data_IF_468144183045
#
_entry.id   IF_468144183045
#
_cell.length_a   1.000
_cell.length_b   1.000
_cell.length_c   1.000
_cell.angle_alpha   90.00
_cell.angle_beta   90.00
_cell.angle_gamma   90.00
#
_symmetry.space_group_name_H-M   'P 1'
#
loop_
_entity.id
_entity.type
_entity.pdbx_description
1 polymer ?
#
# COMPACT_ATOMS: atom_id res chain seq x y z
N UNK A 1 -11.89 -16.02 11.38
CA UNK A 1 -11.81 -16.11 10.15
C UNK A 1 -10.21 -16.27 9.60
N UNK A 2 -9.63 -17.60 9.25
CA UNK A 2 -8.28 -17.29 9.09
C UNK A 2 -8.07 -16.81 7.59
N UNK A 3 -6.85 -15.82 7.56
CA UNK A 3 -6.70 -15.32 6.51
C UNK A 3 -6.26 -16.86 5.33
N UNK A 4 -6.91 -17.30 4.20
CA UNK A 4 -6.13 -18.03 3.03
C UNK A 4 -4.98 -17.39 2.48
N UNK A 5 -3.83 -17.86 3.34
CA UNK A 5 -2.67 -17.37 2.70
C UNK A 5 -2.77 -18.21 1.24
N UNK A 6 -1.74 -17.28 0.00
CA UNK A 6 -1.88 -18.09 -1.09
C UNK A 6 -1.14 -18.76 -1.48
N UNK A 7 -1.57 -20.07 -2.07
CA UNK A 7 -0.98 -21.00 -2.38
C UNK A 7 0.68 -21.42 -2.06
N UNK A 8 0.80 -20.43 -2.98
CA UNK A 8 2.78 -20.26 -2.88
C UNK A 8 3.28 -20.00 -1.49
N UNK A 9 2.73 -19.18 -0.82
CA UNK A 9 3.12 -18.80 0.42
C UNK A 9 3.07 -20.19 1.41
N UNK A 10 2.17 -21.02 1.34
CA UNK A 10 1.77 -22.29 2.13
C UNK A 10 3.33 -23.18 1.54
N UNK A 11 3.49 -23.46 0.39
CA UNK A 11 4.58 -24.46 -0.02
C UNK A 11 5.99 -23.91 0.96
N UNK A 12 5.87 -22.47 1.19
CA UNK A 12 7.45 -21.69 1.69
C UNK A 12 7.26 -22.26 3.11
N UNK A 13 6.40 -22.08 3.72
CA UNK A 13 5.99 -22.68 5.33
C UNK A 13 6.27 -24.06 5.43
N UNK A 14 5.92 -25.25 4.61
CA UNK A 14 5.89 -26.54 4.29
C UNK A 14 7.96 -26.51 4.56
N UNK A 15 8.42 -25.95 3.70
CA UNK A 15 9.72 -26.10 3.06
C UNK A 15 10.60 -25.94 4.61
N UNK A 16 10.12 -25.73 5.85
CA UNK A 16 11.06 -25.28 7.39
C UNK A 16 11.81 -26.96 6.97
N UNK A 17 11.62 -28.12 6.45
CA UNK A 17 12.54 -29.03 6.59
C UNK A 17 13.81 -29.34 5.30
N UNK A 18 13.72 -28.39 4.85
CA UNK A 18 15.02 -28.48 4.00
C UNK A 18 16.00 -27.26 3.79
N UNK A 19 17.05 -27.71 4.58
CA UNK A 19 17.85 -26.82 4.92
C UNK A 19 18.76 -27.16 3.21
N UNK A 20 19.47 -25.96 3.08
CA UNK A 20 19.82 -24.86 3.66
C UNK A 20 18.38 -23.76 2.67
N UNK A 21 17.62 -22.77 3.64
CA UNK A 21 16.85 -21.76 2.96
C UNK A 21 17.57 -20.49 2.98
N UNK A 22 17.76 -20.59 1.48
CA UNK A 22 18.01 -18.70 1.29
C UNK A 22 16.96 -17.49 1.03
N UNK A 23 17.10 -16.42 1.79
CA UNK A 23 15.88 -15.46 1.57
C UNK A 23 16.75 -14.51 1.09
N UNK A 24 16.82 -14.13 -0.20
CA UNK A 24 16.86 -12.78 -0.64
C UNK A 24 16.07 -11.60 -0.83
N UNK A 25 16.10 -10.66 -0.24
CA UNK A 25 14.78 -9.72 0.11
C UNK A 25 15.40 -8.27 -0.48
N UNK A 26 14.87 -7.65 -1.23
CA UNK A 26 15.89 -6.25 -1.63
C UNK A 26 14.94 -5.64 -2.59
N UNK A 27 15.17 -4.11 -2.82
CA UNK A 27 14.68 -3.33 -3.83
C UNK A 27 15.10 -4.02 -4.85
N UNK A 28 14.03 -3.77 -5.48
CA UNK A 28 13.64 -3.81 -7.12
C UNK A 28 12.88 -3.26 -8.04
N UNK A 29 12.78 -1.93 -8.69
CA UNK A 29 12.59 -0.92 -9.54
C UNK A 29 12.56 -1.12 -10.42
N UNK A 30 12.64 -2.10 -11.40
CA UNK A 30 13.29 -1.80 -13.20
C UNK A 30 12.65 -0.70 -13.96
N UNK A 31 11.71 -0.18 -13.48
CA UNK A 31 10.54 1.26 -14.34
C UNK A 31 11.73 2.44 -13.71
N UNK A 32 12.46 2.28 -12.53
CA UNK A 32 13.51 3.63 -12.39
C UNK A 32 14.80 3.70 -11.88
N UNK A 33 15.05 2.40 -12.06
CA UNK A 33 16.93 2.11 -11.89
C UNK A 33 17.31 1.29 -13.47
N UNK A 34 18.72 1.40 -13.45
CA UNK A 34 19.10 1.12 -14.66
C UNK A 34 18.72 -0.69 -14.59
N UNK A 35 18.82 -1.17 -15.43
CA UNK A 35 18.66 -2.65 -15.60
C UNK A 35 19.81 -3.02 -14.87
N UNK A 36 21.27 -2.80 -15.45
CA UNK A 36 22.62 -3.01 -15.41
C UNK A 36 22.93 -2.51 -13.55
N UNK A 37 22.21 -2.04 -13.13
CA UNK A 37 22.84 -2.02 -11.97
C UNK A 37 22.23 -2.77 -11.15
N UNK A 38 20.72 -3.24 -11.25
CA UNK A 38 19.63 -3.92 -10.69
C UNK A 38 20.42 -5.29 -10.46
N UNK A 39 20.86 -5.72 -12.08
CA UNK A 39 22.14 -7.06 -12.30
C UNK A 39 23.03 -6.86 -11.57
N UNK A 40 23.63 -5.91 -11.28
CA UNK A 40 25.09 -6.05 -10.25
C UNK A 40 24.46 -6.34 -8.84
N UNK A 41 23.67 -5.90 -8.16
CA UNK A 41 23.16 -5.63 -7.09
C UNK A 41 23.05 -7.21 -6.77
N UNK A 42 21.54 -7.43 -7.52
CA UNK A 42 21.67 -8.81 -7.59
C UNK A 42 23.27 -9.90 -7.95
N UNK A 43 24.03 -9.90 -8.55
CA UNK A 43 25.26 -10.61 -8.59
C UNK A 43 26.05 -10.16 -7.50
N UNK A 44 26.33 -9.41 -6.77
CA UNK A 44 26.92 -8.96 -5.33
C UNK A 44 26.24 -9.82 -4.40
N UNK A 45 24.46 -10.19 -4.25
CA UNK A 45 23.33 -10.47 -3.49
C UNK A 45 23.76 -12.12 -3.64
N UNK A 46 24.12 -12.66 -4.85
CA UNK A 46 24.81 -13.84 -5.11
C UNK A 46 26.11 -14.12 -4.91
N UNK A 47 27.29 -13.53 -4.79
CA UNK A 47 28.33 -13.94 -4.28
C UNK A 47 28.58 -13.83 -3.09
N UNK A 48 27.52 -12.63 -2.24
CA UNK A 48 27.58 -13.47 -0.69
C UNK A 48 27.28 -14.37 -0.50
N UNK A 49 25.76 -14.94 -0.80
CA UNK A 49 25.07 -16.35 -0.66
C UNK A 49 26.02 -17.86 -1.10
N UNK A 50 26.86 -17.42 -2.28
CA UNK A 50 27.76 -18.49 -2.59
C UNK A 50 29.02 -18.71 -1.36
N UNK A 51 29.33 -17.36 -1.01
CA UNK A 51 30.50 -17.27 -0.10
C UNK A 51 30.17 -18.12 1.35
N UNK A 52 28.65 -17.69 1.84
CA UNK A 52 28.06 -17.94 2.79
C UNK A 52 28.05 -19.25 2.96
N UNK A 53 27.33 -20.32 1.98
CA UNK A 53 26.26 -21.52 1.77
C UNK A 53 28.04 -22.58 1.90
N UNK A 54 28.89 -21.85 0.73
CA UNK A 54 30.29 -23.02 1.06
C UNK A 54 30.96 -23.17 2.20
N UNK A 55 30.97 -21.80 3.48
CA UNK A 55 31.86 -22.06 4.36
C UNK A 55 30.59 -22.79 5.73
N UNK A 56 29.18 -22.73 5.77
CA UNK A 56 28.71 -23.14 6.59
C UNK A 56 27.74 -24.71 6.03
N UNK A 57 28.13 -25.43 4.79
CA UNK A 57 26.96 -26.02 4.28
C UNK A 57 27.73 -27.36 3.64
N UNK A 58 27.47 -28.90 3.15
CA UNK A 58 28.40 -29.44 2.42
C UNK A 58 28.45 -28.63 0.81
N UNK A 59 29.62 -29.16 -0.11
CA UNK A 59 29.31 -28.43 -1.76
C UNK A 59 27.89 -28.83 -2.00
N UNK A 60 28.09 -30.20 -2.52
CA UNK A 60 26.70 -30.91 -2.47
C UNK A 60 25.57 -30.01 -2.81
N UNK A 61 25.17 -29.61 -1.23
CA UNK A 61 24.15 -28.94 -1.33
C UNK A 61 23.74 -27.18 -1.49
N UNK A 62 25.55 -26.74 -1.35
CA UNK A 62 25.62 -25.61 -1.45
C UNK A 62 25.26 -25.66 -2.94
N UNK A 63 26.35 -26.04 -3.69
CA UNK A 63 26.05 -25.89 -5.41
C UNK A 63 24.69 -26.09 -6.08
N UNK A 64 23.62 -27.10 -5.44
CA UNK A 64 22.52 -27.89 -5.70
C UNK A 64 21.47 -26.06 -5.49
N UNK A 65 21.73 -25.27 -4.18
CA UNK A 65 20.82 -24.30 -4.23
C UNK A 65 21.50 -23.25 -4.92
N UNK A 66 22.64 -23.15 -5.08
CA UNK A 66 23.51 -22.03 -5.94
C UNK A 66 22.68 -22.24 -7.48
N UNK A 67 22.55 -23.42 -8.33
CA UNK A 67 22.45 -23.22 -9.27
C UNK A 67 21.03 -23.18 -9.62
N UNK A 68 20.01 -23.15 -8.44
CA UNK A 68 18.61 -22.73 -8.79
C UNK A 68 19.09 -21.35 -8.45
N UNK A 69 19.37 -20.83 -7.73
CA UNK A 69 19.39 -19.33 -7.20
C UNK A 69 19.77 -18.46 -8.79
N UNK A 70 20.71 -18.78 -9.23
CA UNK A 70 20.90 -18.75 -10.63
C UNK A 70 20.55 -18.48 -11.60
N UNK A 71 19.60 -19.87 -11.91
CA UNK A 71 18.38 -20.25 -12.81
C UNK A 71 17.57 -19.14 -12.73
N UNK A 72 16.82 -18.93 -11.02
CA UNK A 72 15.46 -17.81 -11.03
C UNK A 72 16.40 -16.60 -11.62
N UNK A 73 17.45 -16.04 -11.46
CA UNK A 73 17.86 -14.53 -11.53
C UNK A 73 17.85 -14.24 -13.02
N UNK A 74 18.04 -15.17 -13.60
CA UNK A 74 17.91 -15.17 -15.29
C UNK A 74 16.86 -15.12 -15.63
N UNK A 75 16.11 -15.56 -15.17
CA UNK A 75 14.23 -16.03 -15.55
C UNK A 75 13.28 -14.46 -15.11
N UNK A 76 14.09 -13.64 -14.32
CA UNK A 76 13.74 -12.19 -13.85
C UNK A 76 12.82 -11.30 -14.42
N UNK A 77 11.62 -10.84 -14.46
CA UNK A 77 10.98 -9.68 -15.25
C UNK A 77 11.22 -8.54 -14.82
N UNK A 78 11.58 -8.11 -15.26
CA UNK A 78 12.12 -6.62 -15.53
C UNK A 78 11.12 -5.72 -16.39
N UNK A 79 10.03 -6.09 -16.64
CA UNK A 79 9.04 -5.72 -17.35
C UNK A 79 7.91 -5.08 -16.32
N UNK A 80 8.16 -5.29 -14.44
CA UNK A 80 7.64 -5.25 -13.80
C UNK A 80 7.47 -3.73 -12.89
N UNK A 81 6.63 -3.43 -12.53
CA UNK A 81 6.09 -1.81 -11.54
C UNK A 81 6.03 -2.43 -10.35
N UNK A 82 6.32 -3.43 -9.64
CA UNK A 82 6.53 -3.80 -8.56
C UNK A 82 7.94 -2.90 -7.52
N UNK A 83 7.82 -3.09 -6.23
CA UNK A 83 8.95 -2.09 -5.91
C UNK A 83 10.42 -2.94 -5.12
N UNK A 84 10.15 -4.04 -4.99
CA UNK A 84 10.75 -4.73 -4.26
C UNK A 84 10.89 -6.49 -4.99
N UNK A 85 11.71 -7.05 -4.47
CA UNK A 85 11.26 -8.74 -4.86
C UNK A 85 11.97 -9.66 -4.01
N UNK A 86 11.31 -10.56 -3.21
CA UNK A 86 11.97 -11.63 -2.20
C UNK A 86 12.16 -13.34 -3.33
N UNK A 87 12.73 -13.52 -3.13
CA UNK A 87 13.75 -14.82 -3.72
C UNK A 87 14.06 -15.57 -2.64
N UNK A 88 13.10 -16.69 -2.65
CA UNK A 88 13.24 -17.94 -1.52
C UNK A 88 13.57 -18.90 -2.38
N UNK A 89 14.92 -20.25 -2.42
CA UNK A 89 15.38 -20.77 -2.75
C UNK A 89 15.69 -22.09 -1.45
N UNK A 90 16.03 -23.04 -1.62
CA UNK A 90 16.41 -24.26 -0.87
C UNK A 90 16.32 -25.25 -2.23
N UNK A 91 16.66 -26.75 -1.15
CA UNK A 91 16.85 -27.85 -1.97
C UNK A 91 15.79 -28.57 -2.86
N UNK A 92 14.37 -28.06 -2.42
CA UNK A 92 13.61 -28.26 -3.27
C UNK A 92 12.38 -27.40 -3.24
N UNK A 93 12.99 -26.03 -2.69
CA UNK A 93 11.70 -24.71 -3.30
C UNK A 93 12.48 -24.12 -3.68
N UNK A 94 11.96 -23.17 -4.93
CA UNK A 94 12.31 -22.08 -5.50
C UNK A 94 11.18 -21.35 -6.18
N UNK A 95 11.21 -20.14 -5.51
CA UNK A 95 10.28 -18.97 -5.52
C UNK A 95 10.41 -17.45 -5.87
N UNK A 96 9.92 -17.12 -6.73
CA UNK A 96 10.19 -15.35 -6.62
C UNK A 96 9.05 -14.65 -6.31
N UNK A 97 8.79 -13.51 -5.69
CA UNK A 97 7.68 -12.53 -5.62
C UNK A 97 7.85 -11.23 -5.78
N UNK A 98 7.48 -10.97 -6.49
CA UNK A 98 7.49 -9.09 -6.66
C UNK A 98 6.38 -8.39 -5.75
N UNK A 99 7.11 -7.51 -4.95
CA UNK A 99 6.50 -7.28 -3.82
C UNK A 99 5.80 -5.01 -4.35
N UNK A 100 5.06 -4.82 -3.87
CA UNK A 100 4.12 -3.84 -4.08
C UNK A 100 4.73 -2.71 -2.68
N UNK A 101 5.38 -3.18 -1.78
CA UNK A 101 6.12 -2.12 -0.79
C UNK A 101 7.69 -2.30 -1.12
N UNK A 102 7.59 -0.85 -0.41
CA UNK A 102 9.66 -1.01 -0.38
C UNK A 102 10.37 -1.85 1.14
N UNK A 103 11.46 -2.12 0.70
CA UNK A 103 12.10 -3.20 1.52
C UNK A 103 13.71 -2.64 1.94
N UNK A 104 13.92 -3.38 2.78
CA UNK A 104 15.50 -2.58 2.94
C UNK A 104 16.55 -4.29 2.72
N UNK A 105 17.50 -4.25 2.13
CA UNK A 105 18.11 -5.49 1.75
C UNK A 105 18.50 -6.79 2.72
N UNK A 106 18.26 -7.51 2.81
CA UNK A 106 18.23 -8.74 3.40
C UNK A 106 18.42 -9.99 2.79
N UNK A 107 20.16 -10.58 2.67
CA UNK A 107 20.53 -11.92 2.46
C UNK A 107 20.41 -12.50 3.72
N UNK A 108 19.59 -13.69 3.94
CA UNK A 108 19.47 -14.54 5.18
C UNK A 108 19.45 -16.04 4.66
N UNK A 109 20.36 -16.63 5.34
CA UNK A 109 20.63 -18.25 5.45
C UNK A 109 20.44 -18.72 6.57
N UNK A 110 19.31 -19.70 6.42
CA UNK A 110 18.79 -20.25 7.79
C UNK A 110 17.98 -21.76 7.60
N UNK A 111 18.14 -21.98 8.71
CA UNK A 111 16.99 -23.14 8.60
C UNK A 111 15.22 -23.28 8.29
N UNK A 112 15.18 -21.44 7.85
CA UNK A 112 13.70 -21.26 7.63
C UNK A 112 13.87 -20.15 6.56
N UNK A 113 13.05 -20.13 5.81
CA UNK A 113 13.05 -18.74 5.21
C UNK A 113 12.66 -17.56 5.83
N UNK A 114 12.99 -16.51 5.72
CA UNK A 114 12.61 -15.21 6.31
C UNK A 114 11.55 -14.84 5.04
N UNK A 115 10.15 -14.39 5.99
CA UNK A 115 8.73 -14.52 4.89
C UNK A 115 8.00 -13.40 5.88
N UNK A 116 8.53 -12.28 6.49
CA UNK A 116 7.85 -11.28 6.83
C UNK A 116 7.38 -10.18 6.04
N UNK A 117 8.64 -9.53 5.04
CA UNK A 117 8.23 -8.55 4.75
C UNK A 117 6.94 -9.11 3.30
N UNK A 118 7.35 -10.52 2.82
CA UNK A 118 6.05 -11.41 1.92
C UNK A 118 4.73 -11.46 2.48
N UNK A 119 4.53 -11.50 3.88
CA UNK A 119 3.82 -11.33 4.58
C UNK A 119 3.30 -10.16 4.96
N UNK A 120 4.08 -9.14 4.91
CA UNK A 120 3.41 -7.75 5.04
C UNK A 120 2.56 -7.71 3.71
N UNK A 121 3.59 -7.79 2.97
CA UNK A 121 3.63 -7.13 1.40
C UNK A 121 2.21 -8.11 0.86
N UNK A 122 1.69 -9.27 1.46
CA UNK A 122 0.23 -9.52 0.72
C UNK A 122 -0.92 -9.42 2.39
N UNK A 123 -0.68 -8.46 2.61
CA UNK A 123 -1.47 -7.92 3.92
C UNK A 123 -2.26 -6.99 2.97
N UNK A 124 -3.73 -7.57 3.00
CA UNK A 124 -4.77 -6.47 1.98
C UNK A 124 -4.37 -5.26 2.46
N UNK A 125 -4.06 -4.23 1.64
CA UNK A 125 -3.84 -2.92 2.23
C UNK A 125 -5.57 -2.09 2.24
N UNK A 126 -5.89 -2.32 3.09
CA UNK A 126 -7.31 -2.13 3.39
C UNK A 126 -7.13 -0.25 3.20
N UNK A 127 -7.96 -0.34 1.80
CA UNK A 127 -8.25 1.79 1.51
C UNK A 127 -9.38 1.69 2.29
N UNK A 128 -9.54 3.09 2.78
CA UNK A 128 -10.54 3.78 3.18
C UNK A 128 -10.63 4.99 2.80
N UNK A 129 -11.54 5.90 3.18
CA UNK A 129 -12.02 7.53 2.82
C UNK A 129 -11.88 8.09 4.38
N UNK A 130 -11.08 9.02 4.27
CA UNK A 130 -11.56 9.63 5.75
C UNK A 130 -11.84 11.36 5.12
N UNK A 131 -13.56 11.21 5.38
CA UNK A 131 -13.46 12.80 5.00
C UNK A 131 -13.60 13.64 6.48
N UNK A 132 -12.58 14.87 6.54
CA UNK A 132 -12.41 15.76 7.84
C UNK A 132 -13.40 16.87 7.38
N UNK A 133 -13.99 17.34 8.34
CA UNK A 133 -15.35 18.39 8.16
C UNK A 133 -15.60 18.95 9.27
N UNK A 134 -15.62 20.65 8.93
CA UNK A 134 -15.68 21.63 10.03
C UNK A 134 -16.41 22.13 9.12
N UNK A 135 -16.97 23.35 10.04
CA UNK A 135 -18.16 24.90 9.58
C UNK A 135 -17.63 25.41 8.33
N UNK A 136 -16.60 25.48 8.67
CA UNK A 136 -15.58 26.36 7.40
C UNK A 136 -15.23 25.40 6.13
N UNK A 137 -14.38 24.29 6.54
CA UNK A 137 -14.08 23.53 4.89
C UNK A 137 -14.05 21.97 5.24
N UNK A 138 -14.21 21.61 3.99
CA UNK A 138 -14.37 19.68 3.78
C UNK A 138 -12.95 19.61 3.32
N UNK A 139 -12.67 17.99 3.14
CA UNK A 139 -11.27 17.38 2.82
C UNK A 139 -11.48 15.98 3.03
N UNK A 140 -11.08 15.45 1.70
CA UNK A 140 -11.29 14.24 1.27
C UNK A 140 -9.66 13.65 1.53
N UNK A 141 -9.59 12.64 2.18
CA UNK A 141 -8.60 11.64 2.19
C UNK A 141 -8.52 10.44 1.39
N UNK A 142 -7.75 9.89 0.45
CA UNK A 142 -7.68 8.25 0.68
C UNK A 142 -5.98 7.56 1.25
N UNK A 143 -6.96 6.73 2.11
CA UNK A 143 -5.86 6.35 3.04
C UNK A 143 -5.49 4.66 2.72
N UNK A 144 -4.48 4.30 3.07
CA UNK A 144 -4.25 2.96 3.33
C UNK A 144 -3.26 2.56 4.55
N UNK A 145 -2.68 1.59 4.59
CA UNK A 145 -1.74 1.15 5.59
C UNK A 145 -0.34 1.92 5.40
N UNK A 146 0.06 2.50 4.03
CA UNK A 146 1.10 3.51 3.82
C UNK A 146 1.10 4.84 3.73
N UNK A 147 0.06 5.25 2.85
CA UNK A 147 -0.13 6.39 2.57
C UNK A 147 -1.73 7.08 2.57
N UNK A 148 -1.59 8.15 2.74
CA UNK A 148 -2.72 9.37 3.41
C UNK A 148 -2.46 10.14 2.34
N UNK A 149 -3.55 10.23 1.18
CA UNK A 149 -3.43 11.09 -0.31
C UNK A 149 -4.93 11.81 0.72
N UNK A 150 -4.43 13.44 0.57
CA UNK A 150 -5.63 14.33 -0.19
C UNK A 150 -6.17 14.27 -1.62
N UNK A 151 -7.63 13.62 -1.76
CA UNK A 151 -8.32 14.02 -2.57
C UNK A 151 -8.53 15.37 -3.05
N UNK A 152 -8.28 15.78 -4.40
CA UNK A 152 -8.94 17.12 -4.85
C UNK A 152 -10.43 17.08 -5.60
N UNK A 153 -11.35 17.24 -5.47
CA UNK A 153 -12.65 17.24 -6.23
C UNK A 153 -12.87 18.58 -6.56
N UNK A 154 -13.26 18.50 -7.84
CA UNK A 154 -14.79 20.34 -8.30
C UNK A 154 -15.41 20.65 -7.14
N UNK A 155 -16.06 19.72 -6.45
CA UNK A 155 -15.91 20.47 -4.97
C UNK A 155 -15.75 21.43 -4.48
N UNK A 156 -16.41 22.40 -4.17
CA UNK A 156 -15.45 23.61 -3.00
C UNK A 156 -15.04 23.03 -1.79
N UNK A 157 -13.65 23.21 -1.66
CA UNK A 157 -13.82 22.68 -0.12
C UNK A 157 -13.77 23.54 1.16
N UNK A 158 -14.17 24.83 0.70
CA UNK A 158 -14.52 25.66 1.50
C UNK A 158 -16.08 26.59 1.66
N UNK A 159 -16.32 27.05 2.83
CA UNK A 159 -18.20 27.30 2.70
C UNK A 159 -17.97 28.73 2.15
N UNK A 160 -16.65 29.64 2.57
CA UNK A 160 -16.69 30.91 1.73
C UNK A 160 -17.24 30.95 0.02
N UNK A 161 -16.92 29.88 -0.77
CA UNK A 161 -17.15 29.78 -1.96
C UNK A 161 -18.83 30.00 -1.99
N UNK A 162 -19.56 30.01 -1.40
CA UNK A 162 -20.77 30.01 -1.51
C UNK A 162 -21.50 31.49 -0.59
N UNK A 163 -20.25 32.07 -0.14
CA UNK A 163 -21.18 33.61 -0.17
C UNK A 163 -21.85 34.72 -1.02
N UNK A 164 -21.63 34.26 -2.29
CA UNK A 164 -22.12 34.79 -3.57
C UNK A 164 -23.16 34.09 -4.17
N UNK A 165 -23.52 33.09 -3.75
CA UNK A 165 -24.57 32.02 -4.13
C UNK A 165 -25.95 32.35 -3.21
N UNK A 166 -25.58 32.94 -2.50
CA UNK A 166 -26.75 33.07 -1.73
C UNK A 166 -28.03 34.25 -2.53
N UNK A 167 -29.31 33.54 -2.69
CA UNK A 167 -29.66 34.05 -3.68
C UNK A 167 -31.07 35.34 -2.83
N UNK A 168 -30.75 36.23 -3.59
CA UNK A 168 -31.45 37.50 -3.13
C UNK A 168 -32.49 37.65 -1.99
N UNK A 169 -32.97 36.37 -2.01
CA UNK A 169 -34.18 36.09 -1.30
C UNK A 169 -33.63 35.59 0.33
N UNK A 170 -32.72 35.59 0.42
CA UNK A 170 -32.11 35.42 1.71
C UNK A 170 -31.07 37.23 2.75
N UNK A 171 -31.02 37.84 1.48
CA UNK A 171 -30.68 39.35 1.82
C UNK A 171 -31.97 39.52 3.08
N UNK A 172 -32.90 39.34 3.18
CA UNK A 172 -33.88 39.82 4.10
C UNK A 172 -33.63 38.64 5.56
N UNK A 173 -32.73 37.82 5.84
CA UNK A 173 -32.21 37.80 6.80
C UNK A 173 -32.29 38.09 8.09
N UNK A 174 -32.52 38.89 8.76
CA UNK A 174 -32.09 40.61 9.81
C UNK A 174 -30.68 39.81 10.58
N UNK A 175 -30.76 38.07 11.13
CA UNK A 175 -30.08 37.62 11.70
C UNK A 175 -28.89 37.34 11.09
N UNK A 176 -27.71 37.73 11.30
CA UNK A 176 -26.07 36.72 10.48
C UNK A 176 -26.47 35.73 11.30
N UNK A 177 -26.51 34.66 12.28
CA UNK A 177 -26.30 33.37 12.60
C UNK A 177 -27.30 32.47 11.51
N UNK A 178 -28.75 33.14 11.48
CA UNK A 178 -29.80 32.39 9.97
C UNK A 178 -28.42 32.55 9.24
N UNK A 179 -28.00 33.43 8.71
CA UNK A 179 -27.53 33.74 7.36
C UNK A 179 -26.37 32.37 6.92
N UNK A 180 -25.26 32.44 8.21
CA UNK A 180 -24.37 31.13 8.36
C UNK A 180 -24.93 29.90 8.30
N UNK A 181 -26.15 29.54 9.09
CA UNK A 181 -26.19 28.02 9.45
C UNK A 181 -27.36 27.78 7.35
N UNK A 182 -27.99 28.66 7.33
CA UNK A 182 -28.08 28.09 5.47
C UNK A 182 -26.79 27.81 4.39
N UNK A 183 -25.89 28.89 4.66
CA UNK A 183 -24.76 28.78 4.28
C UNK A 183 -24.34 27.43 4.24
N UNK A 184 -24.02 27.13 5.82
CA UNK A 184 -23.31 25.86 6.16
C UNK A 184 -24.47 24.53 5.96
N UNK A 185 -25.83 24.62 5.53
CA UNK A 185 -26.26 23.77 5.28
C UNK A 185 -26.36 23.28 3.78
N UNK A 186 -25.83 24.29 2.76
CA UNK A 186 -25.81 24.68 1.22
C UNK A 186 -24.12 23.98 1.32
N UNK A 187 -23.16 24.64 1.96
CA UNK A 187 -21.92 23.63 2.24
C UNK A 187 -22.11 21.85 2.15
N UNK A 188 -22.52 21.68 3.32
CA UNK A 188 -22.93 20.61 3.27
C UNK A 188 -23.59 19.77 2.48
N UNK A 189 -24.45 19.64 2.01
CA UNK A 189 -25.37 19.58 0.85
C UNK A 189 -24.62 19.12 -0.25
N UNK A 190 -23.60 19.99 -0.78
CA UNK A 190 -22.42 19.91 -1.64
C UNK A 190 -21.15 19.02 -1.63
N UNK A 191 -21.16 18.89 -0.64
CA UNK A 191 -19.77 18.35 0.37
C UNK A 191 -20.06 15.90 0.78
N UNK A 192 -22.09 16.16 0.52
CA UNK A 192 -22.79 15.32 0.64
C UNK A 192 -22.59 14.61 -0.95
N UNK A 193 -23.05 15.70 -1.72
CA UNK A 193 -23.16 15.01 -3.03
C UNK A 193 -21.96 14.46 -4.07
N UNK A 194 -20.75 15.45 -3.56
CA UNK A 194 -19.72 15.04 -4.07
C UNK A 194 -18.89 13.78 -3.61
N UNK A 195 -19.05 13.33 -1.88
CA UNK A 195 -19.08 12.77 -1.46
C UNK A 195 -19.53 11.16 -1.92
N UNK A 196 -21.05 11.62 -2.13
CA UNK A 196 -21.94 10.31 -3.02
C UNK A 196 -21.33 9.79 -4.27
N UNK A 197 -20.97 10.53 -5.31
CA UNK A 197 -20.56 10.72 -6.40
C UNK A 197 -18.65 9.39 -6.22
N UNK A 198 -18.05 9.84 -5.18
CA UNK A 198 -16.54 9.55 -4.74
C UNK A 198 -16.90 8.02 -4.31
N UNK A 199 -18.15 7.83 -3.37
CA UNK A 199 -18.42 6.36 -2.60
C UNK A 199 -18.85 5.74 -3.75
N UNK A 200 -19.72 5.88 -5.01
CA UNK A 200 -19.99 5.16 -6.34
C UNK A 200 -19.27 4.47 -6.57
N UNK A 201 -17.65 5.37 -7.26
CA UNK A 201 -17.07 5.32 -7.76
C UNK A 201 -15.56 3.85 -6.72
N UNK A 202 -15.68 4.69 -5.62
CA UNK A 202 -15.10 4.04 -5.03
C UNK A 202 -15.48 3.54 -3.63
N UNK A 203 -15.88 2.20 -3.52
CA UNK A 203 -17.11 1.74 -2.36
C UNK A 203 -15.67 1.62 -1.75
N UNK A 204 -15.94 2.15 -0.84
CA UNK A 204 -14.43 2.06 0.41
C UNK A 204 -14.83 2.49 1.88
N UNK A 205 -14.71 1.99 3.01
CA UNK A 205 -15.34 2.45 4.70
C UNK A 205 -14.95 3.79 4.30
N UNK A 206 -15.79 4.87 4.69
CA UNK A 206 -15.43 5.86 5.15
C UNK A 206 -15.01 6.60 6.30
N UNK A 207 -14.43 6.93 7.04
CA UNK A 207 -14.46 7.47 8.47
C UNK A 207 -14.74 9.10 8.45
N UNK A 208 -15.35 9.74 9.30
CA UNK A 208 -15.32 10.86 9.05
C UNK A 208 -15.60 11.49 10.49
N UNK A 209 -14.80 12.41 10.74
CA UNK A 209 -14.02 13.01 11.51
C UNK A 209 -14.33 14.72 11.85
N UNK A 210 -14.81 15.17 12.72
CA UNK A 210 -15.12 16.31 13.00
C UNK A 210 -15.69 16.95 14.46
N UNK A 211 -16.42 18.23 14.63
CA UNK A 211 -17.06 18.65 15.14
C UNK A 211 -18.42 18.35 14.95
N UNK A 212 -18.89 17.42 16.50
CA UNK A 212 -19.93 16.97 16.80
C UNK A 212 -20.62 17.48 16.55
N UNK A 213 -21.54 18.92 16.79
CA UNK A 213 -22.35 19.83 15.85
C UNK A 213 -22.87 19.85 14.36
N UNK A 214 -21.11 19.91 13.98
CA UNK A 214 -21.32 19.76 12.29
C UNK A 214 -21.47 18.14 11.50
N UNK A 215 -20.84 17.06 12.64
CA UNK A 215 -21.10 16.09 12.39
C UNK A 215 -22.71 15.53 12.19
N UNK A 216 -23.14 16.11 13.32
CA UNK A 216 -24.42 16.14 13.60
C UNK A 216 -25.65 16.55 12.58
N UNK A 217 -25.04 17.65 12.24
CA UNK A 217 -25.85 18.45 11.01
C UNK A 217 -25.90 17.58 9.74
N UNK A 218 -24.58 17.07 9.76
CA UNK A 218 -24.31 16.25 8.45
C UNK A 218 -24.59 15.06 8.66
N UNK A 219 -25.14 14.56 9.09
CA UNK A 219 -26.02 13.13 9.08
C UNK A 219 -27.63 13.18 9.16
N UNK A 220 -28.10 14.17 9.15
CA UNK A 220 -29.81 14.40 8.54
C UNK A 220 -29.83 15.27 7.47
N UNK A 221 -28.43 15.54 6.71
CA UNK A 221 -28.75 15.76 5.45
C UNK A 221 -29.01 14.52 4.45
#
# INVERSE_FOLDING_TARGET
MTPKLVSGAEEILQAVKYMPCVSIIMPFEPKMSLKSELEYKLKLAVGKVDSELMASYTEDKALAVLRKLRALIQDLDYSTYKKSIAIFVSPVVEKIFYLDIPVEEKIIIDDSFEIRDLVYSKKEMHKYLVLVLSAKRSRIYLGNTVTFVRIVSNVPDHVAAYKNDIAERVANFSDPSDRKEVMLDKFLRHTDAGLSILLKSYPLPLFVIGADRVIGHFKKI
#
